data_IF_582933699265
#
_entry.id   IF_582933699265
#
_cell.length_a   1.000
_cell.length_b   1.000
_cell.length_c   1.000
_cell.angle_alpha   90.00
_cell.angle_beta   90.00
_cell.angle_gamma   90.00
#
_symmetry.space_group_name_H-M   'P 1'
#
loop_
_entity.id
_entity.type
_entity.pdbx_description
1 polymer ?
#
# COMPACT_ATOMS: atom_id res chain seq x y z
N UNK A 1 -43.87 27.94 -12.41
CA UNK A 1 -44.35 26.78 -11.28
C UNK A 1 -44.24 26.98 -9.99
N UNK A 2 -44.00 28.26 -9.75
CA UNK A 2 -43.86 28.97 -8.34
C UNK A 2 -45.10 29.50 -7.80
N UNK A 3 -46.27 30.02 -8.28
CA UNK A 3 -46.75 30.65 -7.77
C UNK A 3 -47.36 29.93 -6.25
N UNK A 4 -47.54 28.39 -6.49
CA UNK A 4 -48.02 27.72 -5.17
C UNK A 4 -47.47 28.01 -4.17
N UNK A 5 -46.04 27.80 -4.66
CA UNK A 5 -45.45 28.28 -2.77
C UNK A 5 -45.62 28.69 -2.20
N UNK A 6 -46.17 30.50 -2.73
CA UNK A 6 -46.05 31.59 -1.96
C UNK A 6 -47.27 31.49 -1.20
N UNK A 7 -48.16 31.00 -1.74
CA UNK A 7 -49.38 30.53 -1.37
C UNK A 7 -49.59 29.89 -0.22
N UNK A 8 -48.76 28.51 0.56
CA UNK A 8 -48.58 28.00 1.65
C UNK A 8 -48.05 28.65 2.69
N UNK A 9 -47.32 29.44 2.66
CA UNK A 9 -46.67 30.48 3.50
C UNK A 9 -47.05 31.13 3.72
N UNK A 10 -48.10 32.01 3.39
CA UNK A 10 -49.35 33.49 4.16
C UNK A 10 -50.53 32.41 4.93
N UNK A 11 -50.47 31.52 4.91
CA UNK A 11 -51.43 30.16 6.10
C UNK A 11 -50.76 29.44 6.97
N UNK A 12 -49.58 29.48 7.38
CA UNK A 12 -48.67 28.90 8.29
C UNK A 12 -48.83 29.82 9.65
N UNK A 13 -49.59 31.05 9.52
CA UNK A 13 -49.62 31.84 10.63
C UNK A 13 -50.77 31.89 11.61
N UNK A 14 -51.86 31.21 11.53
CA UNK A 14 -52.88 31.46 12.00
C UNK A 14 -53.35 30.56 12.73
N UNK A 15 -52.45 29.56 12.88
CA UNK A 15 -53.03 28.51 13.92
C UNK A 15 -52.26 28.20 15.26
N UNK A 16 -53.07 28.36 16.42
CA UNK A 16 -52.99 29.17 17.60
C UNK A 16 -51.78 27.89 18.15
N UNK A 17 -50.88 28.95 19.12
CA UNK A 17 -50.32 27.85 19.65
C UNK A 17 -50.68 26.61 20.73
N UNK A 18 -49.82 25.19 20.18
CA UNK A 18 -50.44 24.44 20.73
C UNK A 18 -50.05 24.47 22.43
N UNK A 19 -50.51 24.07 23.16
CA UNK A 19 -50.17 24.19 24.75
C UNK A 19 -48.69 22.85 24.64
N UNK A 20 -47.95 23.44 25.60
CA UNK A 20 -47.16 22.79 25.61
C UNK A 20 -46.68 21.46 25.82
N UNK A 21 -46.81 20.16 24.72
CA UNK A 21 -46.25 19.06 24.70
C UNK A 21 -45.06 19.24 25.05
N UNK A 22 -44.21 18.01 26.04
CA UNK A 22 -43.11 17.94 26.49
C UNK A 22 -42.24 17.72 25.22
N UNK A 23 -41.30 18.68 24.60
CA UNK A 23 -40.33 18.70 23.47
C UNK A 23 -40.20 17.10 23.39
N UNK A 24 -39.73 16.04 24.32
CA UNK A 24 -39.17 14.79 24.15
C UNK A 24 -40.32 14.06 23.52
N UNK A 25 -41.56 14.34 22.80
CA UNK A 25 -42.30 13.38 22.30
C UNK A 25 -42.36 13.56 20.85
N UNK A 26 -42.41 14.96 20.87
CA UNK A 26 -42.25 15.71 19.53
C UNK A 26 -41.37 15.72 18.33
N UNK A 27 -39.80 15.59 18.95
CA UNK A 27 -38.64 15.04 18.39
C UNK A 27 -38.39 13.67 18.18
N UNK A 28 -39.14 12.78 18.11
CA UNK A 28 -39.22 11.46 17.61
C UNK A 28 -39.81 10.62 17.18
N UNK A 29 -40.41 11.16 15.54
CA UNK A 29 -42.07 10.89 14.97
C UNK A 29 -42.18 9.06 14.80
N UNK A 30 -40.72 8.44 14.83
CA UNK A 30 -40.54 7.51 14.98
C UNK A 30 -39.55 6.84 16.10
N UNK A 31 -40.16 6.40 17.52
CA UNK A 31 -39.77 5.60 18.40
C UNK A 31 -39.07 4.13 18.13
N UNK A 32 -38.04 4.14 18.14
CA UNK A 32 -37.20 2.37 18.23
C UNK A 32 -38.18 1.31 18.77
N UNK A 33 -38.55 0.39 18.22
CA UNK A 33 -39.53 -0.49 18.59
C UNK A 33 -38.87 -1.60 19.55
N UNK A 34 -37.54 -1.52 19.63
CA UNK A 34 -36.55 -1.89 20.88
C UNK A 34 -35.48 -0.55 21.30
N UNK A 35 -35.63 -0.35 22.40
CA UNK A 35 -34.64 0.41 22.90
C UNK A 35 -33.11 -0.41 22.90
N UNK A 36 -32.37 0.87 22.42
CA UNK A 36 -30.51 0.34 22.41
C UNK A 36 -29.96 1.59 23.21
N UNK A 37 -29.38 1.18 24.11
CA UNK A 37 -28.43 -0.51 24.29
C UNK A 37 -29.63 -1.24 25.01
N UNK A 38 -29.28 -2.97 25.22
CA UNK A 38 -30.36 -3.42 26.45
C UNK A 38 -29.10 -3.46 27.57
N UNK A 39 -29.95 -3.64 28.81
CA UNK A 39 -29.32 -3.58 30.05
C UNK A 39 -28.55 -4.99 30.07
N UNK A 40 -27.27 -4.78 30.28
CA UNK A 40 -26.10 -5.74 30.25
C UNK A 40 -26.80 -6.71 31.85
N UNK A 41 -26.94 -6.12 32.37
CA UNK A 41 -27.43 -6.39 33.99
C UNK A 41 -28.57 -7.89 34.17
N UNK A 42 -29.57 -7.29 33.49
CA UNK A 42 -31.04 -8.36 33.35
C UNK A 42 -30.60 -9.00 32.23
N UNK A 43 -29.44 -9.77 31.59
CA UNK A 43 -29.53 -10.53 30.50
C UNK A 43 -28.83 -11.98 31.36
N UNK A 44 -29.47 -12.66 30.55
CA UNK A 44 -28.90 -14.07 31.18
C UNK A 44 -27.81 -13.65 30.46
N UNK A 45 -26.62 -14.54 31.10
CA UNK A 45 -24.97 -15.23 31.15
C UNK A 45 -24.88 -15.43 29.50
N UNK A 46 -25.42 -16.71 29.29
CA UNK A 46 -25.35 -16.98 27.75
C UNK A 46 -25.50 -16.22 26.55
N UNK A 47 -26.58 -15.18 27.24
CA UNK A 47 -26.86 -14.11 26.01
C UNK A 47 -25.84 -12.72 26.15
N UNK A 48 -25.31 -12.21 27.16
CA UNK A 48 -24.44 -11.29 27.47
C UNK A 48 -23.08 -12.25 26.93
N UNK A 49 -22.80 -13.28 26.48
CA UNK A 49 -21.31 -14.24 26.14
C UNK A 49 -21.59 -13.92 24.59
N UNK A 50 -22.64 -14.44 24.22
CA UNK A 50 -23.13 -13.82 23.03
C UNK A 50 -22.81 -12.38 22.17
N UNK A 51 -23.07 -11.75 23.11
CA UNK A 51 -23.13 -9.92 22.90
C UNK A 51 -21.71 -9.62 22.88
N UNK A 52 -21.26 -10.00 24.24
CA UNK A 52 -19.81 -9.60 24.02
C UNK A 52 -18.56 -10.29 22.43
N UNK A 53 -18.89 -11.71 22.07
CA UNK A 53 -18.29 -12.12 21.07
C UNK A 53 -18.73 -11.01 19.74
N UNK A 54 -19.78 -10.84 19.92
CA UNK A 54 -20.44 -10.22 18.64
C UNK A 54 -19.54 -8.82 18.64
N UNK A 55 -19.71 -8.24 19.75
CA UNK A 55 -18.54 -6.65 19.83
C UNK A 55 -17.50 -6.97 19.70
N UNK A 56 -16.97 -7.97 20.06
CA UNK A 56 -15.36 -8.51 19.62
C UNK A 56 -15.06 -8.61 18.68
N UNK A 57 -15.88 -9.05 17.54
CA UNK A 57 -15.69 -9.46 16.32
C UNK A 57 -16.12 -7.71 15.27
N UNK A 58 -16.81 -7.11 16.06
CA UNK A 58 -17.20 -5.59 15.28
C UNK A 58 -16.04 -4.80 15.38
N UNK A 59 -15.26 -4.48 16.42
CA UNK A 59 -14.21 -3.67 16.85
C UNK A 59 -12.92 -4.03 15.92
N UNK A 60 -12.71 -5.53 16.30
CA UNK A 60 -11.76 -6.41 15.38
C UNK A 60 -11.75 -5.75 13.82
N UNK A 61 -13.16 -6.27 13.13
CA UNK A 61 -13.48 -6.38 11.47
C UNK A 61 -13.13 -4.11 11.45
N UNK A 62 -13.59 -3.14 12.17
CA UNK A 62 -13.78 -1.98 12.33
C UNK A 62 -12.11 -1.67 12.81
N UNK A 63 -11.51 -1.64 13.33
CA UNK A 63 -9.91 -1.60 13.42
C UNK A 63 -8.91 -2.51 12.37
N UNK A 64 -9.52 -3.38 11.61
CA UNK A 64 -8.70 -4.05 10.77
C UNK A 64 -8.80 -2.97 9.57
N UNK A 65 -7.22 -1.92 8.97
CA UNK A 65 -7.02 -1.36 7.81
C UNK A 65 -6.68 -1.82 7.30
N UNK A 66 -7.31 -2.89 6.26
CA UNK A 66 -6.67 -3.64 5.37
C UNK A 66 -5.83 -3.18 4.15
N UNK A 67 -5.93 -1.94 3.73
CA UNK A 67 -4.89 -1.14 2.81
C UNK A 67 -3.78 -0.07 3.25
N UNK A 68 -3.51 -0.13 5.00
CA UNK A 68 -2.97 0.63 5.48
C UNK A 68 -1.75 -0.73 5.71
N UNK A 69 -1.93 -1.96 6.12
CA UNK A 69 -1.52 -3.17 6.26
C UNK A 69 -0.76 -3.30 4.90
N UNK A 70 -1.61 -3.36 3.52
CA UNK A 70 -0.71 -3.52 2.81
C UNK A 70 0.56 -2.54 2.17
N UNK A 71 0.22 -1.29 2.32
CA UNK A 71 1.07 -0.45 2.17
C UNK A 71 2.27 -0.43 3.22
N UNK A 72 2.16 -0.86 4.12
CA UNK A 72 3.32 -1.36 4.83
C UNK A 72 4.01 -2.84 5.06
N UNK A 73 3.59 -3.47 4.10
CA UNK A 73 4.17 -4.79 3.42
C UNK A 73 4.70 -4.63 2.16
N UNK A 74 4.32 -3.22 1.54
CA UNK A 74 5.26 -2.83 0.05
C UNK A 74 6.37 -2.07 0.38
N UNK A 75 6.16 -1.07 1.65
CA UNK A 75 6.84 -0.18 2.36
C UNK A 75 8.23 -1.73 2.87
N UNK A 76 7.82 -2.32 3.40
CA UNK A 76 8.86 -3.46 4.13
C UNK A 76 9.66 -4.15 2.95
N UNK A 77 8.87 -4.34 1.63
CA UNK A 77 9.36 -5.10 0.92
C UNK A 77 10.59 -4.00 -0.04
N UNK A 78 10.19 -2.70 -0.35
CA UNK A 78 11.15 -1.58 -0.93
C UNK A 78 12.34 -1.49 0.35
N UNK A 79 12.14 -1.53 1.45
CA UNK A 79 13.01 -1.42 2.04
C UNK A 79 14.15 -2.23 2.24
N UNK A 80 13.45 -3.54 1.99
CA UNK A 80 14.63 -4.81 1.78
C UNK A 80 15.42 -4.50 0.48
N UNK A 81 14.73 -4.71 -0.55
CA UNK A 81 14.88 -4.39 -1.28
C UNK A 81 16.03 -3.60 -2.04
N UNK A 82 15.99 -2.31 -1.38
CA UNK A 82 16.91 -1.53 -1.13
C UNK A 82 17.93 -1.38 -0.46
N UNK A 83 17.89 -2.19 0.81
CA UNK A 83 18.82 -2.80 1.57
C UNK A 83 20.03 -3.68 0.71
N UNK A 84 19.40 -4.68 -0.08
CA UNK A 84 19.85 -5.39 -1.13
C UNK A 84 21.01 -4.57 -2.40
N UNK A 85 19.86 -3.67 -2.81
CA UNK A 85 20.86 -2.81 -4.00
C UNK A 85 21.98 -1.81 -3.40
N UNK A 86 22.21 -1.42 -2.02
CA UNK A 86 23.26 -1.10 -1.78
C UNK A 86 24.03 -1.64 -0.85
N UNK A 87 23.66 -2.81 -0.37
CA UNK A 87 24.45 -3.72 -0.15
C UNK A 87 25.18 -4.53 -1.68
N UNK A 88 24.71 -4.79 -2.34
CA UNK A 88 25.34 -4.75 -3.78
C UNK A 88 26.31 -4.51 -4.80
N UNK A 89 25.81 -2.86 -4.00
CA UNK A 89 26.31 -1.94 -4.65
C UNK A 89 27.59 -1.35 -3.97
N UNK A 90 27.76 -1.25 -2.82
CA UNK A 90 29.41 -0.94 -1.80
C UNK A 90 29.99 -2.16 -1.16
N UNK A 91 29.30 -3.19 -1.01
CA UNK A 91 29.75 -4.10 -0.42
C UNK A 91 30.51 -4.68 -1.69
N UNK A 92 32.07 -4.70 -1.28
CA UNK A 92 33.29 -5.32 -2.04
C UNK A 92 33.12 -6.97 -1.05
N UNK A 93 32.71 -7.89 -1.90
CA UNK A 93 32.78 -9.48 -1.08
C UNK A 93 33.60 -9.72 -1.58
N UNK A 94 34.52 -10.15 -0.57
CA UNK A 94 35.62 -11.08 -1.07
C UNK A 94 34.99 -12.72 -1.15
N UNK A 95 34.47 -13.44 -2.19
CA UNK A 95 34.08 -14.81 -2.10
C UNK A 95 35.54 -15.08 -2.59
N UNK A 96 36.19 -16.22 -1.84
CA UNK A 96 37.18 -17.16 -1.87
C UNK A 96 38.59 -16.37 -2.20
N UNK A 97 38.99 -15.08 -1.47
CA UNK A 97 40.35 -14.70 -1.74
C UNK A 97 40.42 -13.88 -3.26
N UNK A 98 39.24 -13.85 -3.79
CA UNK A 98 39.36 -13.31 -5.07
C UNK A 98 38.53 -11.50 -4.66
N UNK A 99 39.15 -10.11 -4.65
CA UNK A 99 38.19 -9.55 -4.73
C UNK A 99 37.39 -9.14 -5.55
N UNK A 100 35.85 -9.41 -5.68
CA UNK A 100 34.92 -9.40 -6.67
C UNK A 100 34.10 -8.21 -6.41
N UNK A 101 34.03 -7.13 -7.44
CA UNK A 101 33.09 -5.88 -7.11
C UNK A 101 32.32 -5.90 -8.06
N UNK A 102 31.17 -6.54 -7.71
CA UNK A 102 29.89 -6.98 -8.49
C UNK A 102 29.47 -5.87 -9.29
N UNK A 103 29.64 -4.54 -8.75
CA UNK A 103 29.15 -2.96 -9.43
C UNK A 103 29.69 -3.03 -10.37
N UNK A 104 31.16 -3.52 -10.62
CA UNK A 104 31.55 -3.02 -12.27
C UNK A 104 31.09 -3.83 -13.00
N UNK A 105 30.60 -4.99 -13.48
CA UNK A 105 30.12 -5.11 -14.23
C UNK A 105 28.81 -4.93 -14.60
N UNK A 106 28.17 -4.61 -13.22
CA UNK A 106 26.55 -3.72 -13.78
C UNK A 106 27.08 -2.35 -14.34
N UNK A 107 27.84 -1.60 -14.10
CA UNK A 107 28.55 -0.19 -14.18
C UNK A 107 28.68 -0.05 -15.80
N UNK A 108 29.55 -1.73 -16.14
CA UNK A 108 30.16 -1.89 -17.76
C UNK A 108 28.73 -2.36 -18.49
N UNK A 109 27.76 -2.77 -17.99
CA UNK A 109 26.35 -3.52 -18.43
C UNK A 109 25.58 -2.33 -19.04
N UNK A 110 25.44 -1.10 -17.99
CA UNK A 110 24.86 0.54 -18.25
C UNK A 110 25.28 1.31 -18.81
N UNK A 111 26.80 1.31 -18.53
CA UNK A 111 27.62 2.21 -19.51
C UNK A 111 27.50 1.70 -21.18
N UNK A 112 27.81 0.37 -20.97
CA UNK A 112 27.29 0.35 -22.42
C UNK A 112 26.63 -0.05 -23.41
N UNK A 113 24.88 0.53 -22.49
CA UNK A 113 24.17 0.84 -23.39
C UNK A 113 23.11 -0.88 -23.36
N UNK A 114 23.14 -1.32 -22.49
CA UNK A 114 23.20 -3.07 -23.31
C UNK A 114 23.58 -3.74 -24.23
N UNK A 115 24.43 -3.50 -24.50
CA UNK A 115 25.32 -3.92 -25.45
C UNK A 115 25.49 -3.79 -26.94
N UNK A 116 24.76 -1.91 -27.01
CA UNK A 116 25.15 -1.39 -28.24
C UNK A 116 26.07 -0.39 -28.18
N UNK A 117 26.93 -0.46 -27.43
CA UNK A 117 28.02 0.56 -27.37
C UNK A 117 28.84 0.20 -26.76
N UNK A 118 29.28 -1.39 -26.79
CA UNK A 118 30.39 -2.33 -26.26
C UNK A 118 31.53 -1.64 -27.03
N UNK A 119 32.75 -0.81 -26.79
CA UNK A 119 33.95 -0.56 -27.33
C UNK A 119 34.63 -1.65 -28.09
N UNK A 120 34.72 -2.81 -27.11
CA UNK A 120 35.17 -4.24 -27.63
C UNK A 120 34.95 -4.79 -28.99
N UNK A 121 33.75 -4.81 -28.79
CA UNK A 121 32.31 -5.39 -30.31
C UNK A 121 32.72 -4.62 -31.13
N UNK A 122 32.95 -3.35 -31.05
CA UNK A 122 32.91 -1.75 -32.19
C UNK A 122 33.28 -2.79 -33.59
N UNK A 123 34.92 -3.42 -33.30
CA UNK A 123 35.65 -3.73 -34.51
C UNK A 123 34.84 -5.26 -35.13
N UNK A 124 34.22 -6.12 -34.30
CA UNK A 124 33.25 -7.39 -34.73
C UNK A 124 32.36 -6.60 -35.95
N UNK A 125 31.47 -5.93 -36.02
CA UNK A 125 31.09 -5.29 -36.70
C UNK A 125 31.46 -5.00 -38.06
N UNK A 126 32.85 -4.64 -38.35
CA UNK A 126 33.28 -4.72 -39.45
C UNK A 126 33.93 -6.15 -40.39
N UNK A 127 33.67 -6.29 -41.57
CA UNK A 127 33.92 -7.43 -42.24
C UNK A 127 35.47 -7.78 -42.39
N UNK A 128 36.17 -7.06 -42.00
CA UNK A 128 37.47 -7.04 -42.38
C UNK A 128 38.37 -7.12 -40.69
N UNK A 129 37.88 -7.08 -39.89
CA UNK A 129 38.17 -7.65 -38.13
C UNK A 129 38.87 -8.65 -38.01
N UNK A 130 40.22 -8.91 -37.74
CA UNK A 130 41.32 -10.13 -37.51
C UNK A 130 39.98 -10.75 -35.95
N UNK A 131 40.02 -11.96 -36.39
CA UNK A 131 39.26 -13.07 -35.20
C UNK A 131 39.80 -12.75 -33.96
N UNK A 132 38.97 -13.12 -32.79
CA UNK A 132 39.87 -12.52 -31.71
C UNK A 132 40.54 -13.85 -30.87
N UNK A 133 41.82 -13.27 -30.39
CA UNK A 133 42.92 -14.35 -30.07
C UNK A 133 42.16 -15.16 -28.92
N UNK A 134 42.40 -16.92 -29.63
CA UNK A 134 41.65 -17.99 -28.25
C UNK A 134 42.56 -17.51 -27.17
N UNK A 135 41.96 -18.19 -25.92
CA UNK A 135 42.07 -18.03 -24.65
C UNK A 135 43.60 -18.47 -24.03
N UNK A 136 44.27 -19.33 -24.90
CA UNK A 136 45.24 -19.98 -24.82
C UNK A 136 46.61 -18.52 -24.92
N UNK A 137 46.48 -18.00 -26.08
CA UNK A 137 47.07 -16.72 -26.29
C UNK A 137 47.36 -15.70 -25.53
N UNK A 138 46.40 -15.51 -25.20
CA UNK A 138 45.87 -13.88 -23.88
C UNK A 138 47.35 -14.54 -22.48
N UNK A 139 47.17 -15.91 -22.36
CA UNK A 139 47.79 -16.40 -21.43
C UNK A 139 49.22 -16.30 -21.54
N UNK A 140 49.87 -16.79 -22.83
CA UNK A 140 51.62 -16.50 -23.18
C UNK A 140 51.75 -14.83 -22.77
N UNK A 141 50.76 -13.98 -23.82
CA UNK A 141 51.27 -12.53 -23.95
C UNK A 141 51.54 -11.76 -22.38
N UNK A 142 50.25 -12.51 -21.34
CA UNK A 142 50.58 -12.02 -20.19
C UNK A 142 52.00 -12.56 -19.32
N UNK A 143 52.53 -13.90 -19.74
CA UNK A 143 53.74 -14.23 -19.10
C UNK A 143 55.65 -13.43 -19.24
N UNK A 144 55.13 -12.81 -20.20
CA UNK A 144 56.51 -12.12 -21.22
C UNK A 144 56.70 -10.83 -20.51
#
# INVERSE_FOLDING_TARGET
>A
MFAASARRLAQAGKDSLPKQVPFAKLSKPHAARKVWPPNFKELNHAQQLRFEKKYKRRIELASKSPRWQKGVKFAQLATIAAALVWLFFYSEFEWWGQHYKPSEEMRRHAANLFGVVDPDKRYERRKDAPEPPSPRQELETKSK
#
